data_IF_871183833697
#
_entry.id   IF_871183833697
#
_cell.length_a   1.000
_cell.length_b   1.000
_cell.length_c   1.000
_cell.angle_alpha   90.00
_cell.angle_beta   90.00
_cell.angle_gamma   90.00
#
_symmetry.space_group_name_H-M   'P 1'
#
loop_
_entity.id
_entity.type
_entity.pdbx_description
1 polymer ?
#
# COMPACT_ATOMS: atom_id res chain seq x y z
N UNK A 1 -18.72 -9.10 7.35
CA UNK A 1 -17.81 -8.00 6.96
C UNK A 1 -18.05 -7.14 8.33
N UNK A 2 -17.45 -6.39 8.72
CA UNK A 2 -17.70 -4.68 9.60
C UNK A 2 -16.89 -3.59 9.11
N UNK A 3 -17.40 -2.92 8.35
CA UNK A 3 -17.08 -1.75 8.23
C UNK A 3 -16.78 -0.36 9.06
N UNK A 4 -16.41 0.04 9.61
CA UNK A 4 -16.24 0.93 10.64
C UNK A 4 -15.43 2.37 9.83
N UNK A 5 -16.16 3.55 9.92
CA UNK A 5 -15.92 4.86 9.52
C UNK A 5 -14.82 5.00 11.21
N UNK A 6 -13.68 5.70 10.74
CA UNK A 6 -12.46 6.24 12.10
C UNK A 6 -11.89 7.31 11.35
N UNK A 7 -11.25 8.38 12.28
CA UNK A 7 -10.89 9.58 12.43
C UNK A 7 -9.31 9.62 12.94
N UNK A 8 -8.22 9.96 12.23
CA UNK A 8 -7.06 9.98 12.76
C UNK A 8 -6.52 11.40 12.49
N UNK A 9 -5.36 11.81 13.54
CA UNK A 9 -4.99 12.95 13.28
C UNK A 9 -3.87 13.05 12.61
N UNK A 10 -3.32 13.90 11.79
CA UNK A 10 -2.41 14.46 10.69
C UNK A 10 -1.72 15.57 10.78
N UNK A 11 -0.61 15.84 10.71
CA UNK A 11 -0.21 17.62 10.29
C UNK A 11 -1.18 18.06 9.49
N UNK A 12 -1.96 19.58 10.53
CA UNK A 12 -2.62 20.39 9.58
C UNK A 12 -4.04 20.22 10.12
N UNK A 13 -4.66 18.84 10.59
CA UNK A 13 -6.00 18.35 10.63
C UNK A 13 -6.20 16.98 11.07
N UNK A 14 -7.56 16.71 10.64
CA UNK A 14 -7.64 15.38 10.46
C UNK A 14 -8.23 14.20 9.76
N UNK A 15 -8.29 13.21 9.40
CA UNK A 15 -8.81 12.59 8.03
C UNK A 15 -9.77 10.96 8.83
N UNK A 16 -10.47 11.40 7.80
CA UNK A 16 -11.32 9.84 7.55
C UNK A 16 -10.98 8.89 6.86
N UNK A 17 -11.45 7.30 7.06
CA UNK A 17 -11.24 6.60 6.69
C UNK A 17 -12.10 5.55 6.67
N UNK A 18 -12.09 4.31 5.83
CA UNK A 18 -12.90 3.18 6.42
C UNK A 18 -11.81 2.23 6.61
N UNK A 19 -12.20 1.75 7.94
CA UNK A 19 -11.56 0.45 8.48
C UNK A 19 -12.33 -0.90 8.10
N UNK A 20 -12.05 -1.92 7.58
CA UNK A 20 -12.58 -3.36 7.70
C UNK A 20 -11.29 -3.97 8.26
N UNK A 21 -12.65 -4.55 9.28
CA UNK A 21 -12.50 -5.47 10.03
C UNK A 21 -12.78 -6.77 10.14
N UNK A 22 -11.96 -7.94 10.26
CA UNK A 22 -12.41 -9.38 10.08
C UNK A 22 -13.01 -9.77 11.25
N UNK A 23 -14.12 -10.80 10.34
CA UNK A 23 -15.07 -11.39 11.92
C UNK A 23 -14.01 -11.98 12.90
N UNK A 24 -12.95 -12.24 12.81
CA UNK A 24 -12.14 -13.40 13.96
C UNK A 24 -11.11 -12.16 13.87
N UNK A 25 -10.45 -12.33 15.03
CA UNK A 25 -9.01 -11.29 15.50
C UNK A 25 -8.41 -11.31 14.21
N UNK A 26 -8.09 -10.70 13.66
CA UNK A 26 -6.94 -9.74 12.83
C UNK A 26 -5.32 -10.41 13.42
N UNK A 27 -4.70 -11.25 12.36
CA UNK A 27 -3.36 -11.69 12.35
C UNK A 27 -2.49 -10.21 12.02
N UNK A 28 -2.89 -9.02 11.60
CA UNK A 28 -2.54 -7.79 11.48
C UNK A 28 -3.41 -6.85 10.90
N UNK A 29 -2.63 -4.88 10.93
CA UNK A 29 -3.47 -4.41 10.07
C UNK A 29 -2.87 -3.91 8.66
N UNK A 30 -3.11 -3.21 8.10
CA UNK A 30 -2.33 -3.01 6.80
C UNK A 30 -3.24 -1.35 5.62
N UNK A 31 -2.58 -0.88 5.91
CA UNK A 31 -2.87 0.62 4.89
C UNK A 31 -3.32 0.39 3.43
N UNK A 32 -4.28 0.65 2.95
CA UNK A 32 -4.76 0.56 1.53
C UNK A 32 -4.44 2.02 0.71
N UNK A 33 -3.65 2.22 0.28
CA UNK A 33 -2.99 3.84 -0.30
C UNK A 33 -3.36 3.88 -2.04
N UNK A 34 -4.59 4.78 -2.19
CA UNK A 34 -4.89 4.96 -3.70
C UNK A 34 -3.61 5.69 -4.40
N UNK A 35 -4.14 5.47 -5.80
CA UNK A 35 -3.05 6.91 -6.84
C UNK A 35 -3.36 8.02 -6.44
N UNK A 36 -2.56 8.97 -7.72
CA UNK A 36 -2.55 10.14 -7.47
C UNK A 36 -3.80 10.54 -8.47
N UNK A 37 -4.29 11.49 -7.80
CA UNK A 37 -6.06 11.97 -8.07
C UNK A 37 -6.69 10.88 -8.05
N UNK A 38 -6.33 9.86 -7.12
CA UNK A 38 -7.44 8.94 -7.01
C UNK A 38 -8.41 9.23 -5.60
N UNK A 39 -9.08 7.84 -5.52
CA UNK A 39 -9.84 8.24 -4.33
C UNK A 39 -9.72 6.50 -3.49
N UNK A 40 -10.28 6.38 -2.44
CA UNK A 40 -9.99 5.01 -1.71
C UNK A 40 -11.47 4.56 -2.00
N UNK A 41 -12.38 4.69 -2.93
CA UNK A 41 -13.43 3.89 -3.09
C UNK A 41 -13.10 3.41 -5.04
N UNK A 42 -12.56 3.72 -5.38
CA UNK A 42 -11.49 3.12 -6.57
C UNK A 42 -12.11 1.22 -6.40
N UNK A 43 -12.27 0.79 -7.89
CA UNK A 43 -12.71 -0.41 -7.53
C UNK A 43 -11.81 -1.35 -7.14
N UNK A 44 -10.35 -1.21 -7.27
CA UNK A 44 -8.77 -2.10 -7.07
C UNK A 44 -8.84 -1.75 -5.46
N UNK A 45 -8.66 -0.61 -5.03
CA UNK A 45 -8.49 -0.57 -3.50
C UNK A 45 -9.47 -1.18 -2.74
N UNK A 46 -10.71 -0.76 -2.89
CA UNK A 46 -11.98 -1.67 -2.34
C UNK A 46 -12.05 -3.48 -2.34
N UNK A 47 -11.37 -3.90 -3.36
CA UNK A 47 -11.28 -5.23 -3.47
C UNK A 47 -10.22 -5.79 -3.30
N UNK A 48 -9.08 -4.69 -2.76
CA UNK A 48 -8.26 -4.62 -2.15
C UNK A 48 -8.25 -5.28 -0.15
N UNK A 49 -9.19 -4.03 -0.07
CA UNK A 49 -9.60 -4.47 1.31
C UNK A 49 -10.34 -5.44 1.86
N UNK A 50 -11.47 -5.40 0.91
CA UNK A 50 -12.37 -6.82 1.21
C UNK A 50 -11.29 -8.66 0.80
N UNK A 51 -10.47 -8.25 0.36
CA UNK A 51 -9.48 -9.30 -0.27
C UNK A 51 -8.46 -9.75 1.18
N UNK A 52 -7.91 -8.42 2.21
CA UNK A 52 -7.64 -8.55 3.26
C UNK A 52 -8.09 -8.94 4.38
N UNK A 53 -9.15 -8.11 4.44
CA UNK A 53 -10.07 -8.90 5.41
C UNK A 53 -10.99 -9.98 5.61
N UNK A 54 -11.31 -10.87 4.29
CA UNK A 54 -11.09 -11.83 4.15
C UNK A 54 -9.98 -13.40 4.69
N UNK A 55 -9.00 -12.29 4.16
CA UNK A 55 -8.26 -13.11 4.56
C UNK A 55 -7.78 -13.08 6.35
N UNK A 56 -8.10 -12.51 7.41
CA UNK A 56 -8.23 -11.95 8.38
C UNK A 56 -7.04 -10.91 8.74
N UNK A 57 -6.64 -10.15 7.84
CA UNK A 57 -5.76 -8.63 7.97
C UNK A 57 -7.28 -8.07 8.28
N UNK A 58 -7.08 -6.77 9.01
CA UNK A 58 -7.67 -5.50 9.21
C UNK A 58 -7.03 -4.70 8.29
N UNK A 59 -8.17 -3.64 7.52
CA UNK A 59 -7.60 -3.09 6.23
C UNK A 59 -8.07 -1.51 6.70
N UNK A 60 -7.07 -0.93 6.73
CA UNK A 60 -8.02 1.10 6.28
C UNK A 60 -7.54 1.58 4.89
N UNK A 61 -8.63 1.95 4.38
CA UNK A 61 -8.17 2.76 3.06
C UNK A 61 -8.82 4.39 3.85
N UNK A 62 -8.31 5.55 3.07
CA UNK A 62 -8.41 6.58 3.43
C UNK A 62 -8.44 7.81 2.00
N UNK A 63 -8.99 8.96 2.02
CA UNK A 63 -8.54 9.65 0.83
C UNK A 63 -7.09 10.66 1.73
N UNK A 64 -6.34 10.93 0.53
CA UNK A 64 -5.20 11.78 1.24
C UNK A 64 -5.86 13.22 2.05
N UNK A 65 -4.76 14.05 2.34
CA UNK A 65 -5.29 15.27 2.93
C UNK A 65 -5.62 16.17 1.20
N UNK A 66 -4.28 16.03 0.59
CA UNK A 66 -4.60 16.85 -0.87
C UNK A 66 -4.47 15.51 -1.94
N UNK A 67 -5.83 15.10 -1.96
CA UNK A 67 -6.49 14.34 -3.13
C UNK A 67 -6.51 14.66 -3.97
N UNK A 68 -6.11 15.92 -4.16
CA UNK A 68 -6.28 17.02 -5.89
C UNK A 68 -5.07 16.92 -6.35
N UNK A 69 -4.61 16.77 -7.16
CA UNK A 69 -3.63 17.67 -8.46
C UNK A 69 -3.82 18.98 -7.94
N UNK A 70 -2.53 20.20 -8.29
CA UNK A 70 -1.39 19.36 -8.24
C UNK A 70 -0.83 19.10 -6.62
N UNK A 71 -1.74 19.44 -6.08
CA UNK A 71 -1.23 19.93 -4.17
C UNK A 71 -0.88 18.39 -3.53
N UNK A 72 -1.25 16.48 -4.08
CA UNK A 72 -0.86 15.97 -3.64
C UNK A 72 0.94 15.51 -4.07
N UNK A 73 1.71 15.54 -2.71
CA UNK A 73 3.12 15.02 -2.72
C UNK A 73 3.06 13.94 -1.68
N UNK A 74 4.80 13.05 -2.15
CA UNK A 74 5.00 12.40 -1.18
C UNK A 74 5.05 12.39 0.41
N UNK A 75 5.66 13.95 0.25
CA UNK A 75 5.67 14.23 1.91
C UNK A 75 4.44 14.40 2.54
N UNK A 76 3.45 15.30 1.90
CA UNK A 76 2.02 14.72 2.60
C UNK A 76 1.28 13.22 2.10
N UNK A 77 1.54 12.68 1.50
CA UNK A 77 0.49 11.53 1.39
C UNK A 77 2.15 10.36 2.66
N UNK A 78 3.22 10.67 2.94
CA UNK A 78 3.61 9.37 3.79
C UNK A 78 3.80 10.22 5.51
N UNK A 79 3.15 11.63 5.40
CA UNK A 79 3.18 12.27 6.79
C UNK A 79 1.33 11.68 6.90
N UNK A 80 0.36 11.54 6.14
CA UNK A 80 -1.24 10.95 6.12
C UNK A 80 -0.97 9.37 6.66
N UNK A 81 -0.46 8.40 5.60
CA UNK A 81 0.29 7.41 5.78
C UNK A 81 0.41 7.14 7.57
N UNK A 82 1.53 7.84 8.09
CA UNK A 82 2.19 7.91 9.44
C UNK A 82 0.89 8.17 10.06
N UNK A 83 0.01 8.71 10.02
CA UNK A 83 -1.22 9.10 11.10
C UNK A 83 -2.34 7.69 10.73
N UNK A 84 -1.85 7.30 9.91
CA UNK A 84 -3.30 5.85 9.70
C UNK A 84 -2.42 5.01 10.27
N UNK A 85 -1.27 4.48 10.48
CA UNK A 85 -0.18 3.79 10.97
C UNK A 85 -0.58 3.75 12.26
N UNK A 86 -0.58 5.07 13.18
CA UNK A 86 -0.79 5.26 14.77
C UNK A 86 -2.39 4.97 14.78
N UNK A 87 -2.94 5.19 14.16
CA UNK A 87 -4.35 4.84 14.19
C UNK A 87 -4.65 3.03 14.47
N UNK A 88 -4.06 2.22 13.49
CA UNK A 88 -4.06 1.40 13.03
C UNK A 88 -3.22 0.29 14.46
N UNK A 89 -2.45 0.83 14.76
CA UNK A 89 -1.22 0.30 15.92
C UNK A 89 -2.32 0.97 17.96
N UNK A 90 -3.29 1.94 17.80
CA UNK A 90 -4.22 2.05 18.58
C UNK A 90 -5.23 1.29 19.00
N UNK A 91 -5.56 0.75 17.88
CA UNK A 91 -6.87 -0.27 17.90
C UNK A 91 -6.76 -1.29 18.52
N UNK A 92 -7.33 -1.96 19.93
CA UNK A 92 -7.27 -3.08 20.51
C UNK A 92 -7.43 -4.21 19.92
N UNK A 93 -8.10 -4.58 18.70
CA UNK A 93 -8.21 -5.93 17.95
C UNK A 93 -7.32 -6.32 17.14
N UNK A 94 -5.95 -5.01 16.70
CA UNK A 94 -5.45 -4.99 15.37
C UNK A 94 -4.07 -5.60 16.21
N UNK A 95 -3.22 -6.50 16.20
CA UNK A 95 -1.84 -6.58 16.09
C UNK A 95 -0.93 -5.62 15.69
N UNK A 96 0.09 -5.50 16.29
CA UNK A 96 1.42 -4.52 15.95
C UNK A 96 2.09 -4.82 14.88
N UNK A 97 1.69 -5.68 14.21
CA UNK A 97 2.49 -6.27 12.54
C UNK A 97 1.76 -5.57 11.49
N UNK A 98 2.22 -4.77 10.71
CA UNK A 98 1.86 -3.67 9.80
C UNK A 98 2.50 -3.82 8.50
N UNK A 99 1.26 -4.00 7.58
CA UNK A 99 1.27 -3.70 6.24
C UNK A 99 1.47 -2.84 5.33
N UNK A 100 1.79 -2.30 4.56
CA UNK A 100 1.55 -1.29 3.33
C UNK A 100 1.06 -1.91 2.27
N UNK A 101 0.02 -1.29 1.81
CA UNK A 101 -0.49 -1.34 0.21
C UNK A 101 -0.31 -0.42 -0.35
N UNK A 102 0.25 0.05 -1.72
CA UNK A 102 0.06 1.07 -2.45
C UNK A 102 0.28 1.03 -3.73
N UNK A 103 -0.66 1.78 -4.38
CA UNK A 103 -1.16 1.79 -6.07
C UNK A 103 -0.22 2.63 -6.49
N UNK A 104 0.50 2.83 -7.55
CA UNK A 104 0.86 4.30 -8.06
C UNK A 104 1.57 4.63 -6.95
N UNK A 105 0.86 6.14 -7.33
CA UNK A 105 1.93 7.27 -6.58
C UNK A 105 1.52 6.69 -4.74
N UNK A 106 0.70 5.84 -4.44
CA UNK A 106 0.30 5.76 -3.01
C UNK A 106 1.37 4.26 -2.70
N UNK A 107 2.01 3.61 -4.35
CA UNK A 107 3.12 2.37 -3.94
C UNK A 107 4.30 3.52 -3.85
N UNK A 108 4.83 4.41 -4.35
CA UNK A 108 5.57 5.07 -3.80
C UNK A 108 5.47 5.61 -2.18
N UNK A 109 4.46 6.38 -1.90
CA UNK A 109 3.97 6.23 -0.13
C UNK A 109 4.36 4.92 0.29
N UNK A 110 3.99 3.82 0.12
CA UNK A 110 4.35 2.41 0.47
C UNK A 110 5.37 2.31 0.69
N UNK A 111 6.49 2.11 -0.55
CA UNK A 111 7.96 2.34 -0.20
C UNK A 111 8.68 3.09 0.75
N UNK A 112 8.07 3.95 0.40
CA UNK A 112 8.73 5.20 1.62
C UNK A 112 8.13 4.47 3.35
N UNK A 113 7.32 4.83 3.16
CA UNK A 113 6.81 4.12 5.03
C UNK A 113 7.52 3.11 5.30
N UNK A 114 7.70 2.17 4.39
CA UNK A 114 8.21 0.75 4.46
C UNK A 114 9.54 0.76 4.98
N UNK A 115 10.55 1.51 4.38
CA UNK A 115 11.97 2.24 4.24
C UNK A 115 12.09 2.91 5.58
N UNK A 116 10.88 3.67 6.15
CA UNK A 116 10.99 4.66 7.08
C UNK A 116 10.86 3.83 8.73
N UNK A 117 9.72 2.69 8.61
CA UNK A 117 9.45 2.65 9.75
C UNK A 117 9.42 1.29 9.92
N UNK A 118 10.07 0.80 10.65
CA UNK A 118 10.52 -0.42 11.36
C UNK A 118 9.60 -1.76 11.31
N UNK A 119 8.38 -1.06 11.88
CA UNK A 119 6.98 -1.60 12.04
C UNK A 119 6.76 -2.73 10.99
N UNK A 120 6.97 -1.59 9.80
CA UNK A 120 5.99 -2.07 8.36
C UNK A 120 6.72 -3.50 8.32
N UNK A 121 5.97 -4.95 8.31
CA UNK A 121 6.80 -6.44 8.01
C UNK A 121 5.80 -6.78 6.57
N UNK A 122 5.02 -6.14 6.24
CA UNK A 122 4.32 -6.49 4.85
C UNK A 122 4.60 -5.11 3.98
N UNK A 123 5.27 -5.10 2.42
CA UNK A 123 5.22 -3.98 1.85
C UNK A 123 4.46 -4.70 0.44
N UNK A 124 3.50 -3.83 0.13
CA UNK A 124 3.07 -4.09 -1.55
C UNK A 124 2.84 -2.70 -2.02
N UNK A 125 3.68 -2.78 -3.38
CA UNK A 125 4.01 -1.89 -4.54
C UNK A 125 3.18 -2.16 -5.82
N UNK A 126 2.29 -1.57 -5.75
CA UNK A 126 1.69 -1.88 -6.88
C UNK A 126 1.37 -0.99 -8.13
N UNK A 127 1.97 -1.34 -8.98
CA UNK A 127 2.07 -0.31 -10.03
C UNK A 127 3.04 1.08 -10.08
N UNK A 128 4.06 0.79 -8.67
CA UNK A 128 4.30 1.77 -8.35
C UNK A 128 5.53 2.78 -9.04
N UNK A 129 5.95 3.69 -9.33
CA UNK A 129 6.90 4.69 -9.54
C UNK A 129 7.91 4.64 -8.93
N UNK A 130 9.10 4.42 -9.76
CA UNK A 130 10.47 4.75 -9.25
C UNK A 130 10.75 6.03 -8.57
N UNK A 131 10.43 6.92 -9.36
CA UNK A 131 10.37 8.23 -9.30
C UNK A 131 9.16 8.76 -9.24
N UNK A 132 9.09 10.05 -8.39
CA UNK A 132 7.54 10.67 -8.52
C UNK A 132 7.54 12.36 -8.56
N UNK A 133 7.26 12.91 -9.32
CA UNK A 133 7.64 14.81 -9.28
C UNK A 133 9.26 14.78 -9.16
N UNK A 134 9.52 16.50 -8.97
CA UNK A 134 10.98 16.55 -9.17
C UNK A 134 11.56 16.46 -7.70
N UNK A 135 10.92 16.23 -6.52
CA UNK A 135 11.79 16.33 -5.29
C UNK A 135 12.48 15.03 -5.12
N UNK A 136 13.69 15.64 -4.96
CA UNK A 136 15.11 15.01 -5.21
C UNK A 136 15.06 14.49 -3.77
N UNK A 137 14.50 14.74 -2.56
CA UNK A 137 14.52 14.35 -1.19
C UNK A 137 13.99 13.07 -0.82
N UNK A 138 12.73 12.73 -1.66
CA UNK A 138 12.07 11.63 -1.39
C UNK A 138 12.44 10.50 -2.51
N UNK A 139 12.99 9.61 -2.60
CA UNK A 139 13.70 8.81 -3.54
C UNK A 139 12.54 7.35 -2.90
N UNK A 140 11.25 7.25 -3.35
CA UNK A 140 10.92 5.81 -3.08
C UNK A 140 12.00 4.79 -3.43
N UNK A 141 12.67 4.26 -4.56
CA UNK A 141 13.49 3.29 -4.68
C UNK A 141 14.59 3.29 -4.25
N UNK A 142 15.56 4.56 -3.39
CA UNK A 142 16.44 4.07 -2.26
C UNK A 142 16.02 4.43 -1.22
N UNK A 143 14.52 4.56 -0.59
CA UNK A 143 14.49 4.54 0.63
C UNK A 143 13.66 2.85 0.70
N UNK A 144 12.98 2.38 -0.09
CA UNK A 144 12.69 0.74 0.66
C UNK A 144 13.50 0.06 0.36
N UNK A 145 14.89 0.16 0.13
CA UNK A 145 16.00 -0.60 0.28
C UNK A 145 16.77 -0.38 1.97
N UNK A 146 15.64 -0.02 2.70
CA UNK A 146 16.31 0.18 3.87
C UNK A 146 15.48 -0.38 4.62
N UNK A 147 14.43 -1.18 4.22
CA UNK A 147 13.07 -1.77 4.60
C UNK A 147 13.68 -3.04 5.51
N UNK A 148 12.66 -3.18 6.88
CA UNK A 148 12.93 -4.41 7.30
C UNK A 148 11.71 -5.14 6.59
N UNK A 149 10.86 -4.57 6.14
CA UNK A 149 9.95 -5.59 5.87
C UNK A 149 9.88 -6.50 4.48
N UNK A 150 9.63 -7.59 4.12
CA UNK A 150 9.27 -8.69 2.85
C UNK A 150 8.51 -7.61 2.04
N UNK A 151 8.68 -7.14 0.32
CA UNK A 151 8.69 -6.66 -0.60
C UNK A 151 8.08 -7.06 -1.39
N UNK A 152 6.58 -7.23 -2.24
CA UNK A 152 5.71 -8.07 -3.22
C UNK A 152 5.77 -5.95 -3.99
N UNK A 153 6.07 -6.55 -5.28
CA UNK A 153 5.93 -6.22 -6.15
C UNK A 153 5.24 -6.50 -7.12
N UNK A 154 3.72 -5.54 -7.49
CA UNK A 154 2.88 -6.34 -8.48
C UNK A 154 1.94 -4.86 -9.74
N UNK A 155 2.39 -5.76 -10.45
CA UNK A 155 2.12 -5.07 -11.88
C UNK A 155 1.31 -5.95 -12.88
N UNK A 156 0.37 -5.43 -13.69
CA UNK A 156 -0.38 -4.99 -14.74
C UNK A 156 0.60 -5.35 -16.11
N UNK A 157 -0.15 -6.41 -16.92
CA UNK A 157 1.15 -6.61 -18.14
C UNK A 157 0.76 -5.81 -19.33
N UNK A 158 -0.01 -5.07 -19.23
CA UNK A 158 -0.86 -3.91 -19.68
C UNK A 158 -0.80 -2.70 -18.89
N UNK A 159 0.19 -2.41 -18.20
CA UNK A 159 0.47 -1.13 -17.93
C UNK A 159 1.58 -0.12 -18.36
N UNK A 160 0.30 1.02 -19.15
CA UNK A 160 1.21 1.71 -19.84
C UNK A 160 1.36 2.74 -19.34
N UNK A 161 0.92 3.07 -18.08
CA UNK A 161 1.50 4.64 -17.54
C UNK A 161 2.57 4.52 -16.12
N UNK A 162 2.86 2.82 -15.56
CA UNK A 162 4.04 2.88 -15.28
C UNK A 162 4.40 1.63 -15.80
N UNK A 163 5.13 1.72 -16.61
CA UNK A 163 5.81 0.70 -17.08
C UNK A 163 6.56 -0.38 -16.72
N UNK A 164 6.72 -1.62 -17.09
CA UNK A 164 7.18 -2.76 -15.94
C UNK A 164 8.84 -2.73 -15.77
N UNK A 165 9.49 -1.73 -16.29
CA UNK A 165 10.86 -1.30 -16.08
C UNK A 165 10.94 -0.73 -14.85
N UNK A 166 9.71 -0.61 -14.40
CA UNK A 166 9.63 0.30 -12.59
C UNK A 166 9.59 -1.08 -11.68
N UNK A 167 9.37 -2.38 -12.32
CA UNK A 167 9.12 -3.17 -11.16
C UNK A 167 10.63 -4.01 -11.34
N UNK A 168 11.10 -4.23 -12.87
CA UNK A 168 12.39 -4.40 -12.30
C UNK A 168 13.74 -3.70 -11.53
N UNK A 169 13.31 -2.50 -11.74
CA UNK A 169 14.18 -1.33 -10.83
C UNK A 169 14.36 -1.66 -9.59
N UNK A 170 12.96 -1.34 -9.14
CA UNK A 170 12.29 -2.14 -7.55
C UNK A 170 13.49 -3.42 -7.43
N UNK A 171 13.00 -4.37 -8.31
CA UNK A 171 13.64 -5.89 -7.52
C UNK A 171 15.14 -5.93 -8.07
N UNK A 172 15.76 -4.74 -9.11
CA UNK A 172 17.44 -4.97 -8.95
C UNK A 172 18.01 -4.29 -8.05
N UNK A 173 17.08 -3.29 -6.81
CA UNK A 173 17.65 -2.52 -5.97
C UNK A 173 17.48 -3.43 -4.66
N UNK A 174 16.21 -3.80 -4.40
CA UNK A 174 16.03 -4.47 -3.27
C UNK A 174 16.83 -6.41 -2.91
N UNK A 175 17.26 -6.68 -4.50
CA UNK A 175 17.86 -7.31 -4.62
C UNK A 175 19.06 -7.07 -3.92
N UNK A 176 19.84 -6.27 -4.08
CA UNK A 176 21.43 -5.51 -3.96
C UNK A 176 21.87 -5.24 -2.37
N UNK A 177 20.23 -4.69 -1.92
CA UNK A 177 20.14 -4.62 -0.95
C UNK A 177 20.04 -5.60 0.28
N UNK A 178 19.80 -6.89 -0.08
CA UNK A 178 19.40 -8.02 0.56
C UNK A 178 17.90 -8.22 0.86
N UNK A 179 17.05 -7.26 0.45
CA UNK A 179 15.84 -7.34 0.93
C UNK A 179 14.82 -8.58 0.66
N UNK A 180 13.98 -8.97 1.01
CA UNK A 180 13.28 -10.45 0.38
C UNK A 180 12.26 -9.67 -0.08
N UNK A 181 11.98 -10.28 -1.32
CA UNK A 181 10.40 -9.65 -2.37
C UNK A 181 10.28 -10.75 -2.95
N UNK A 182 9.19 -10.30 -3.81
CA UNK A 182 8.78 -11.09 -4.78
C UNK A 182 8.21 -9.86 -5.76
N UNK A 183 8.22 -10.84 -7.09
CA UNK A 183 7.85 -9.98 -8.85
C UNK A 183 6.56 -10.75 -8.64
N UNK A 184 5.18 -9.68 -9.46
CA UNK A 184 4.23 -10.80 -9.83
C UNK A 184 3.81 -10.06 -10.65
N UNK A 185 3.16 -10.50 -12.48
CA UNK A 185 2.74 -10.10 -13.10
C UNK A 185 1.78 -10.64 -13.27
N UNK A 186 0.31 -9.60 -13.21
CA UNK A 186 -1.24 -10.16 -13.22
C UNK A 186 -1.42 -9.78 -15.09
N UNK A 187 -1.61 -10.74 -16.02
CA UNK A 187 -1.60 -11.00 -16.76
C UNK A 187 -2.68 -10.18 -17.42
N UNK A 188 -2.81 -9.61 -18.66
CA UNK A 188 -4.05 -8.52 -18.88
C UNK A 188 -4.55 -7.53 -17.76
N UNK A 189 -3.81 -7.45 -17.02
CA UNK A 189 -3.94 -6.04 -15.50
C UNK A 189 -3.46 -4.92 -16.60
N UNK A 190 -4.37 -3.90 -16.22
CA UNK A 190 -3.78 -2.61 -16.42
C UNK A 190 -3.15 -1.44 -15.31
N UNK A 191 -3.14 -0.38 -15.58
CA UNK A 191 -2.48 0.58 -14.56
C UNK A 191 -3.36 0.44 -13.49
N UNK A 192 -4.83 0.35 -13.57
CA UNK A 192 -5.63 0.48 -12.25
C UNK A 192 -6.46 -0.45 -11.79
N UNK A 193 -6.28 -1.73 -12.98
CA UNK A 193 -6.63 -3.26 -12.83
C UNK A 193 -8.08 -3.06 -12.73
N UNK A 194 -8.08 -2.32 -14.01
CA UNK A 194 -9.70 -2.32 -14.17
C UNK A 194 -10.72 -3.53 -14.79
N UNK A 195 -10.04 -4.87 -15.35
CA UNK A 195 -10.92 -5.87 -15.95
C UNK A 195 -11.40 -6.53 -14.32
N UNK A 196 -11.93 -7.10 -13.95
CA UNK A 196 -12.57 -7.77 -12.72
C UNK A 196 -11.55 -8.99 -12.68
N UNK A 197 -11.28 -9.84 -13.78
CA UNK A 197 -10.22 -11.00 -13.28
C UNK A 197 -9.12 -10.96 -12.93
N UNK A 198 -8.39 -10.12 -13.94
CA UNK A 198 -6.98 -9.20 -13.19
C UNK A 198 -7.20 -8.69 -12.00
N UNK A 199 -8.29 -8.06 -11.50
CA UNK A 199 -8.12 -7.10 -9.87
C UNK A 199 -8.53 -8.17 -9.10
N UNK A 200 -9.66 -9.30 -9.59
CA UNK A 200 -9.76 -10.43 -8.19
C UNK A 200 -8.12 -11.10 -8.00
N UNK A 201 -7.64 -11.47 -9.19
CA UNK A 201 -6.36 -11.92 -8.98
C UNK A 201 -5.30 -11.29 -8.05
N UNK A 202 -5.13 -9.95 -8.06
CA UNK A 202 -4.07 -8.77 -8.11
C UNK A 202 -4.44 -8.87 -6.48
N UNK A 203 -5.71 -8.62 -5.98
CA UNK A 203 -6.08 -8.71 -4.50
C UNK A 203 -5.98 -10.07 -3.84
N UNK A 204 -6.19 -10.82 -4.65
CA UNK A 204 -6.27 -12.25 -3.67
C UNK A 204 -4.10 -12.48 -3.43
N UNK A 205 -3.44 -12.42 -4.30
CA UNK A 205 -2.09 -11.88 -4.49
C UNK A 205 -1.75 -11.23 -2.92
N UNK A 206 -1.83 -9.83 -3.22
CA UNK A 206 -2.06 -9.07 -2.20
C UNK A 206 -2.40 -9.33 -0.61
N UNK A 207 -3.64 -10.46 -0.76
CA UNK A 207 -3.90 -10.45 0.93
C UNK A 207 -3.22 -11.56 1.06
N UNK A 208 -2.77 -12.70 0.65
CA UNK A 208 -2.22 -13.94 0.80
C UNK A 208 -0.75 -13.06 0.76
N UNK A 209 -0.15 -12.11 0.59
CA UNK A 209 1.40 -11.62 1.16
C UNK A 209 1.05 -11.33 2.37
N UNK A 210 -0.03 -10.11 2.34
CA UNK A 210 -0.04 -9.81 3.60
C UNK A 210 -0.14 -10.63 4.57
N UNK A 211 -0.97 -11.53 4.98
CA UNK A 211 -1.23 -12.51 5.77
C UNK A 211 -0.26 -13.30 5.97
N UNK A 212 0.58 -14.02 5.01
CA UNK A 212 2.13 -14.51 5.24
C UNK A 212 2.93 -13.95 6.01
N UNK A 213 2.54 -12.53 5.99
CA UNK A 213 3.95 -11.61 6.38
C UNK A 213 3.53 -10.91 7.91
N UNK A 214 2.61 -11.01 8.01
CA UNK A 214 1.82 -10.23 9.75
C UNK A 214 1.36 -11.40 10.44
N UNK A 215 1.00 -12.87 10.12
CA UNK A 215 0.88 -13.64 11.21
C UNK A 215 1.90 -14.43 11.41
N UNK A 216 2.29 -13.34 12.63
CA UNK A 216 3.89 -14.34 13.28
C UNK A 216 3.35 -13.96 15.24
#
# INVERSE_FOLDING_TARGET
MTLQRVSFVVPGGELEGTLHLPQTRAVGGALVLHGFGGHPDQPHVVATCEALEAAGVAALRFAYRDHQPPRMTLASGLADASGAVRLLKAHPDIPEAMGVVGFSFGGAVAALAAGRDSRVRAAVLAAAPARFGDDDKLKPIAEVTRTRARVLLIWGSRDTQVPLTNAERYASVLSQARVTHRTVIIEGGDHDFSPAGPRALMAQRVAEWCRENLAT
#
